data_IF_896800335217
#
_entry.id   IF_896800335217
#
_cell.length_a   1.000
_cell.length_b   1.000
_cell.length_c   1.000
_cell.angle_alpha   90.00
_cell.angle_beta   90.00
_cell.angle_gamma   90.00
#
_symmetry.space_group_name_H-M   'P 1'
#
loop_
_entity.id
_entity.type
_entity.pdbx_description
1 polymer ?
#
# COMPACT_ATOMS: atom_id res chain seq x y z
N UNK A 1 -15.54 22.08 4.62
CA UNK A 1 -14.94 21.53 5.50
C UNK A 1 -13.84 21.43 5.50
N UNK A 2 -13.00 21.77 6.57
CA UNK A 2 -11.71 22.12 6.48
C UNK A 2 -10.70 20.80 6.85
N UNK A 3 -10.08 19.88 5.70
CA UNK A 3 -8.97 19.19 6.25
C UNK A 3 -7.78 19.55 7.14
N UNK A 4 -8.00 19.06 8.77
CA UNK A 4 -7.24 19.44 9.38
C UNK A 4 -6.42 18.42 9.24
N UNK A 5 -4.87 18.75 9.35
CA UNK A 5 -3.55 17.82 8.97
C UNK A 5 -3.04 17.96 10.12
N UNK A 6 -2.96 16.65 10.85
CA UNK A 6 -2.30 16.74 12.30
C UNK A 6 -0.96 15.88 12.00
N UNK A 7 0.28 16.27 12.37
CA UNK A 7 1.57 16.73 12.26
C UNK A 7 2.20 15.95 13.54
N UNK A 8 2.92 14.66 13.86
CA UNK A 8 3.05 14.38 14.75
C UNK A 8 4.75 13.66 14.30
N UNK A 9 5.59 14.94 15.39
CA UNK A 9 7.22 14.73 15.72
C UNK A 9 7.58 13.65 16.13
N UNK A 10 8.13 12.36 15.28
CA UNK A 10 9.00 11.12 15.98
C UNK A 10 10.18 11.47 16.21
N UNK A 11 10.32 11.68 17.82
CA UNK A 11 11.98 11.87 18.26
C UNK A 11 13.39 11.19 17.35
N UNK A 12 14.28 11.41 17.72
CA UNK A 12 15.74 11.29 16.55
C UNK A 12 15.75 10.03 16.91
N UNK A 13 16.06 9.58 18.88
CA UNK A 13 16.42 8.17 19.00
C UNK A 13 15.59 6.78 18.29
N UNK A 14 14.49 7.02 18.29
CA UNK A 14 13.29 6.03 17.51
C UNK A 14 13.54 6.16 16.17
N UNK A 15 13.69 6.85 15.85
CA UNK A 15 13.82 7.30 14.20
C UNK A 15 15.06 6.35 13.62
N UNK A 16 16.08 6.85 14.53
CA UNK A 16 17.55 5.92 14.04
C UNK A 16 17.21 4.49 14.47
N UNK A 17 16.89 4.29 15.19
CA UNK A 17 16.71 2.63 16.02
C UNK A 17 15.75 1.66 15.45
N UNK A 18 14.82 2.38 14.47
CA UNK A 18 13.87 1.67 13.94
C UNK A 18 14.37 2.05 12.15
N UNK A 19 15.67 3.09 12.04
CA UNK A 19 16.03 3.67 10.32
C UNK A 19 14.82 3.95 9.92
N UNK A 20 14.17 5.00 10.47
CA UNK A 20 12.79 5.72 10.06
C UNK A 20 13.21 6.86 9.08
N UNK A 21 14.69 6.90 8.79
CA UNK A 21 15.47 8.23 7.91
C UNK A 21 14.48 7.48 6.63
N UNK A 22 15.04 7.00 6.46
CA UNK A 22 14.37 6.18 4.65
C UNK A 22 13.53 6.09 4.22
N UNK A 23 12.66 5.34 5.34
CA UNK A 23 10.92 5.38 4.93
C UNK A 23 10.10 6.60 4.74
N UNK A 24 9.61 6.80 3.74
CA UNK A 24 8.57 7.53 3.75
C UNK A 24 7.04 7.35 3.87
N UNK A 25 6.94 6.41 3.78
CA UNK A 25 5.94 6.15 4.01
C UNK A 25 5.70 4.63 5.08
N UNK A 26 5.26 5.17 6.24
CA UNK A 26 4.05 4.11 7.11
C UNK A 26 3.15 3.40 7.62
N UNK A 27 2.67 2.62 7.60
CA UNK A 27 1.65 1.88 8.09
C UNK A 27 1.23 2.22 10.41
N UNK A 28 -0.05 2.52 9.25
CA UNK A 28 -0.33 3.49 10.74
C UNK A 28 -1.15 2.06 11.42
N UNK A 29 -1.99 1.69 12.47
CA UNK A 29 -2.24 0.53 12.89
C UNK A 29 -2.86 1.72 13.99
N UNK A 30 -4.67 1.60 13.96
CA UNK A 30 -5.30 2.05 15.55
C UNK A 30 -5.07 0.87 16.36
N UNK A 31 -4.94 1.02 17.75
CA UNK A 31 -5.13 0.34 18.57
C UNK A 31 -5.87 0.42 19.87
N UNK A 32 -6.16 0.27 21.02
CA UNK A 32 -6.85 0.44 21.97
C UNK A 32 -5.66 1.09 23.11
N UNK A 33 -4.44 0.75 22.90
CA UNK A 33 -3.54 2.18 23.48
C UNK A 33 -3.17 3.34 22.69
N UNK A 34 -3.51 3.51 21.76
CA UNK A 34 -2.56 4.08 20.92
C UNK A 34 -2.78 3.98 19.73
N UNK A 35 -1.70 4.86 18.63
CA UNK A 35 -1.31 4.11 16.98
C UNK A 35 -0.14 3.25 17.14
N UNK A 36 -0.23 2.50 16.80
CA UNK A 36 1.40 1.96 15.88
C UNK A 36 1.65 2.21 15.02
N UNK A 37 2.86 2.33 14.67
CA UNK A 37 3.50 3.12 12.78
C UNK A 37 4.42 1.67 12.80
N UNK A 38 4.06 1.00 11.49
CA UNK A 38 5.12 0.23 10.93
C UNK A 38 5.79 0.51 9.68
N UNK A 39 6.91 -0.04 9.42
CA UNK A 39 7.84 -0.20 8.01
C UNK A 39 7.10 -0.79 7.00
N UNK A 40 6.66 0.29 6.05
CA UNK A 40 5.89 -0.50 4.87
C UNK A 40 6.96 -1.15 4.34
N UNK A 41 7.46 -2.80 4.63
CA UNK A 41 8.04 -2.96 3.62
C UNK A 41 7.26 -3.72 2.38
N UNK A 42 7.12 -2.95 0.94
CA UNK A 42 6.69 -3.26 -0.16
C UNK A 42 7.13 -4.45 -0.59
N UNK A 43 6.15 -5.60 -0.78
CA UNK A 43 6.79 -6.43 -1.58
C UNK A 43 8.27 -6.39 -2.73
N UNK A 44 9.12 -6.95 -2.90
CA UNK A 44 10.18 -6.50 -4.41
C UNK A 44 9.44 -6.79 -5.02
N UNK A 45 9.66 -6.03 -6.29
CA UNK A 45 8.73 -5.92 -7.61
C UNK A 45 9.32 -7.87 -8.06
N UNK A 46 10.17 -8.55 -7.83
CA UNK A 46 10.34 -9.91 -8.32
C UNK A 46 9.05 -10.96 -7.78
N UNK A 47 8.82 -10.49 -6.49
CA UNK A 47 7.64 -10.96 -5.39
C UNK A 47 6.07 -10.70 -6.06
N UNK A 48 5.82 -9.73 -6.49
CA UNK A 48 4.93 -9.15 -6.95
C UNK A 48 4.81 -9.93 -8.44
N UNK A 49 5.65 -9.58 -8.92
CA UNK A 49 5.80 -10.31 -10.51
C UNK A 49 5.05 -11.81 -10.61
N UNK A 50 6.26 -12.46 -9.50
CA UNK A 50 5.81 -14.12 -9.25
C UNK A 50 4.49 -14.10 -8.74
N UNK A 51 3.36 -13.44 -7.89
CA UNK A 51 2.03 -13.27 -7.71
C UNK A 51 1.46 -13.28 -8.99
N UNK A 52 1.93 -12.23 -10.09
CA UNK A 52 1.30 -11.79 -10.85
C UNK A 52 1.06 -13.23 -12.24
N UNK A 53 2.43 -13.66 -12.17
CA UNK A 53 2.29 -14.83 -13.21
C UNK A 53 1.77 -16.24 -12.39
N UNK A 54 1.96 -16.13 -10.74
CA UNK A 54 0.85 -17.45 -10.56
C UNK A 54 -0.75 -17.14 -10.88
N UNK A 55 -1.30 -16.36 -10.76
CA UNK A 55 -2.60 -15.58 -11.15
C UNK A 55 -2.82 -15.92 -12.68
N UNK A 56 -1.68 -15.54 -14.16
CA UNK A 56 -1.98 -15.10 -14.94
C UNK A 56 -2.41 -16.92 -15.61
N UNK A 57 -1.58 -17.45 -14.79
CA UNK A 57 -1.86 -19.30 -15.38
C UNK A 57 -3.33 -19.77 -14.60
N UNK A 58 -4.17 -19.13 -13.55
CA UNK A 58 -5.34 -19.78 -12.94
C UNK A 58 -6.22 -18.73 -13.88
N UNK A 59 -6.55 -17.91 -14.80
CA UNK A 59 -7.20 -17.13 -15.61
C UNK A 59 -6.75 -16.50 -16.86
N UNK A 60 -6.99 -16.98 -18.38
CA UNK A 60 -6.79 -16.11 -19.35
C UNK A 60 -7.96 -15.75 -19.45
N UNK A 61 -8.05 -13.89 -19.61
CA UNK A 61 -8.88 -13.36 -19.63
C UNK A 61 -9.21 -13.04 -21.67
N UNK A 62 -10.39 -12.97 -22.00
CA UNK A 62 -10.70 -12.70 -23.32
C UNK A 62 -10.42 -11.41 -23.60
N UNK A 63 -10.16 -10.91 -24.62
CA UNK A 63 -10.04 -9.36 -24.75
C UNK A 63 -11.42 -8.59 -24.45
N UNK A 64 -12.82 -9.54 -24.81
CA UNK A 64 -13.99 -8.70 -24.68
C UNK A 64 -14.30 -8.70 -22.93
N UNK A 65 -13.57 -9.39 -22.16
CA UNK A 65 -13.80 -9.45 -20.45
C UNK A 65 -12.50 -7.95 -20.40
N UNK A 66 -11.33 -7.94 -20.93
CA UNK A 66 -10.60 -7.23 -20.69
C UNK A 66 -11.89 -5.59 -20.87
N UNK A 67 -11.91 -5.59 -22.13
CA UNK A 67 -13.04 -4.42 -22.11
C UNK A 67 -13.55 -4.46 -21.24
N UNK A 68 -14.76 -4.99 -21.31
CA UNK A 68 -15.56 -4.90 -19.59
C UNK A 68 -15.44 -4.06 -18.57
N UNK A 69 -13.73 -5.26 -17.79
CA UNK A 69 -13.53 -4.39 -16.77
C UNK A 69 -13.02 -3.29 -16.51
N UNK A 70 -12.37 -2.84 -18.18
CA UNK A 70 -11.92 -0.98 -17.97
C UNK A 70 -12.82 -0.45 -18.20
N UNK A 71 -14.35 -0.62 -18.49
CA UNK A 71 -15.31 0.26 -18.63
C UNK A 71 -16.06 0.11 -17.73
N UNK A 72 -16.38 -0.97 -16.76
CA UNK A 72 -16.87 -1.03 -15.25
C UNK A 72 -16.07 -0.09 -14.40
N UNK A 73 -14.86 -0.16 -14.35
CA UNK A 73 -13.70 0.60 -13.67
C UNK A 73 -13.92 1.82 -14.00
N UNK A 74 -14.07 2.42 -15.16
CA UNK A 74 -14.69 3.72 -16.10
C UNK A 74 -15.31 4.46 -15.45
N UNK A 75 -16.70 3.38 -14.69
CA UNK A 75 -18.27 4.03 -14.60
C UNK A 75 -18.38 4.41 -12.76
N UNK A 76 -17.16 3.71 -12.46
CA UNK A 76 -17.32 3.87 -10.36
C UNK A 76 -16.30 4.83 -10.25
N UNK A 77 -16.24 6.22 -11.30
CA UNK A 77 -15.58 6.93 -10.77
C UNK A 77 -16.36 7.97 -11.56
#
# INVERSE_FOLDING_TARGET
MSNVELCITIPSRPREQFDLERERNLMIVPTDFGLVLMKIGLPPVTEFQGRVEKRANERECSMDEINQLVHDARTDN
#
